data_IF_782745815941
#
_entry.id   IF_782745815941
#
_cell.length_a   1.000
_cell.length_b   1.000
_cell.length_c   1.000
_cell.angle_alpha   90.00
_cell.angle_beta   90.00
_cell.angle_gamma   90.00
#
_symmetry.space_group_name_H-M   'P 1'
#
loop_
_entity.id
_entity.type
_entity.pdbx_description
1 polymer ?
#
# COMPACT_ATOMS: atom_id res chain seq x y z
N UNK A 1 -11.48 -9.36 0.74
CA UNK A 1 -12.17 -7.70 0.26
C UNK A 1 -11.27 -6.75 0.15
N UNK A 2 -10.26 -6.14 -0.70
CA UNK A 2 -9.75 -5.47 -0.04
C UNK A 2 -10.16 -4.04 -0.25
N UNK A 3 -9.97 -3.47 1.65
CA UNK A 3 -10.22 -2.57 1.75
C UNK A 3 -10.01 -1.15 1.09
N UNK A 4 -8.29 -1.08 0.60
CA UNK A 4 -7.65 -0.23 0.01
C UNK A 4 -6.40 -0.86 -0.89
N UNK A 5 -6.11 0.50 -1.59
CA UNK A 5 -5.25 0.33 -2.58
C UNK A 5 -4.40 1.20 -2.41
N UNK A 6 -3.55 1.62 -2.51
CA UNK A 6 -2.43 2.49 -2.77
C UNK A 6 -0.96 2.84 -3.88
N UNK A 7 -0.85 3.30 -4.36
CA UNK A 7 0.94 3.02 -5.59
C UNK A 7 1.93 3.70 -5.07
N UNK A 8 2.75 3.43 -5.19
CA UNK A 8 4.09 4.05 -5.06
C UNK A 8 5.20 3.41 -5.53
N UNK A 9 6.46 4.42 -5.89
CA UNK A 9 7.39 3.82 -6.59
C UNK A 9 7.72 3.04 -7.84
N UNK A 10 6.67 2.64 -8.92
CA UNK A 10 6.15 1.65 -9.47
C UNK A 10 5.66 0.51 -9.05
N UNK A 11 5.02 0.52 -7.65
CA UNK A 11 4.45 -0.88 -6.89
C UNK A 11 3.31 -0.48 -6.87
N UNK A 12 2.14 -0.92 -6.75
CA UNK A 12 1.30 -1.09 -5.80
C UNK A 12 0.70 -1.79 -5.00
N UNK A 13 -0.28 -1.79 -4.02
CA UNK A 13 0.12 -2.10 -2.22
C UNK A 13 -1.53 -2.06 -2.18
N UNK A 14 -1.89 -3.37 -1.42
CA UNK A 14 -3.19 -3.74 -1.02
C UNK A 14 -3.52 -3.88 0.33
N UNK A 15 -3.76 -4.37 0.91
CA UNK A 15 -4.70 -4.62 2.01
C UNK A 15 -5.42 -6.36 1.97
N UNK A 16 -4.91 -7.60 2.04
CA UNK A 16 -5.83 -8.37 1.64
C UNK A 16 -6.55 -9.18 3.42
N UNK A 17 -7.86 -8.79 3.49
CA UNK A 17 -8.44 -9.15 4.81
C UNK A 17 -8.40 -10.55 4.94
N UNK A 18 -8.56 -11.47 4.49
CA UNK A 18 -8.42 -13.37 4.80
C UNK A 18 -7.11 -13.32 4.73
N UNK A 19 -5.99 -12.76 4.39
CA UNK A 19 -4.78 -13.28 5.21
C UNK A 19 -4.05 -12.25 6.31
N UNK A 20 -4.87 -11.06 6.39
CA UNK A 20 -4.31 -9.80 6.99
C UNK A 20 -3.30 -9.59 7.04
N UNK A 21 -3.18 -9.60 5.71
CA UNK A 21 -1.80 -9.02 4.82
C UNK A 21 -2.00 -7.69 4.49
N UNK A 22 -0.41 -6.89 4.23
CA UNK A 22 0.09 -5.93 2.79
C UNK A 22 0.17 -6.87 2.13
N UNK A 23 -0.23 -6.54 1.08
CA UNK A 23 0.70 -7.04 -0.01
C UNK A 23 1.32 -5.61 -0.88
N UNK A 24 2.22 -6.19 -1.72
CA UNK A 24 2.70 -5.47 -3.33
C UNK A 24 2.91 -5.90 -4.38
N UNK A 25 2.42 -5.49 -5.65
CA UNK A 25 2.70 -6.18 -7.00
C UNK A 25 3.27 -4.65 -7.48
N UNK A 26 3.97 -5.26 -8.84
CA UNK A 26 4.56 -4.49 -9.95
C UNK A 26 3.25 -3.89 -10.57
N UNK A 27 3.31 -2.50 -10.61
CA UNK A 27 2.07 -1.62 -11.15
C UNK A 27 2.00 -1.96 -12.61
N UNK A 28 3.08 -2.08 -13.35
CA UNK A 28 2.65 -2.32 -14.49
C UNK A 28 2.93 -3.86 -15.03
N UNK A 29 2.98 -4.46 -14.48
CA UNK A 29 2.97 -6.06 -14.99
C UNK A 29 1.98 -6.81 -14.19
N UNK A 30 1.84 -6.53 -13.11
CA UNK A 30 0.74 -6.46 -12.12
C UNK A 30 1.52 -8.17 -11.20
N UNK A 31 2.80 -8.14 -11.81
CA UNK A 31 3.92 -9.40 -11.41
C UNK A 31 4.78 -9.15 -9.93
N UNK A 32 5.45 -10.08 -9.42
CA UNK A 32 6.13 -10.03 -8.20
C UNK A 32 5.11 -9.76 -6.80
N UNK A 33 3.89 -10.38 -6.63
CA UNK A 33 3.09 -10.20 -5.75
C UNK A 33 4.05 -10.93 -4.55
N UNK A 34 3.91 -10.16 -3.57
CA UNK A 34 5.02 -10.30 -2.31
C UNK A 34 3.80 -9.78 -1.11
N UNK A 35 4.36 -10.35 -0.07
CA UNK A 35 3.41 -10.16 1.36
C UNK A 35 4.65 -9.12 1.72
N UNK A 36 4.24 -8.09 2.00
CA UNK A 36 4.90 -7.19 3.13
C UNK A 36 5.01 -7.42 4.50
N UNK A 37 3.82 -7.62 5.12
CA UNK A 37 3.78 -8.05 6.54
C UNK A 37 2.63 -8.29 6.35
N UNK A 38 2.26 -9.46 7.06
CA UNK A 38 1.36 -10.96 7.76
C UNK A 38 0.95 -10.97 8.97
N UNK A 39 -0.15 -11.10 9.27
CA UNK A 39 -1.04 -11.19 10.82
C UNK A 39 -1.22 -10.05 11.53
N UNK A 40 -1.89 -9.29 10.79
CA UNK A 40 -1.91 -7.98 11.36
C UNK A 40 -3.32 -7.56 11.95
N UNK A 41 -3.62 -7.77 13.14
CA UNK A 41 -4.77 -7.99 14.01
C UNK A 41 -5.81 -6.53 13.96
N UNK A 42 -6.75 -6.22 13.46
CA UNK A 42 -7.45 -5.04 13.26
C UNK A 42 -7.38 -4.50 12.19
N UNK A 43 -6.19 -4.84 10.90
CA UNK A 43 -6.03 -4.28 10.13
C UNK A 43 -7.50 -3.76 9.56
N UNK A 44 -7.17 -2.28 9.21
CA UNK A 44 -8.21 -1.57 8.71
C UNK A 44 -8.28 -0.84 7.64
N UNK A 45 -6.98 -0.37 7.44
CA UNK A 45 -6.50 1.03 6.63
C UNK A 45 -5.25 1.19 6.87
N UNK A 46 -4.41 1.01 5.39
CA UNK A 46 -3.14 1.08 5.17
C UNK A 46 -3.41 3.30 4.39
N UNK A 47 -2.61 4.30 4.90
CA UNK A 47 -1.80 5.01 4.19
C UNK A 47 -0.36 5.13 4.20
N UNK A 48 0.02 5.37 3.02
CA UNK A 48 1.27 5.46 2.61
C UNK A 48 1.95 7.38 3.39
N UNK A 49 2.92 7.30 3.99
CA UNK A 49 3.31 8.80 4.38
C UNK A 49 5.11 8.61 3.78
N UNK A 50 5.18 9.63 2.77
CA UNK A 50 6.29 9.54 2.07
C UNK A 50 6.47 11.44 1.62
N UNK A 51 7.66 12.14 2.32
CA UNK A 51 7.85 13.09 1.08
C UNK A 51 7.74 13.78 0.42
N UNK A 52 7.85 12.68 -0.78
CA UNK A 52 7.17 12.46 -2.32
C UNK A 52 6.59 12.89 -2.30
N UNK A 53 5.26 12.38 -1.34
CA UNK A 53 3.41 12.73 -1.69
C UNK A 53 3.01 13.68 -1.34
N UNK A 54 4.02 14.13 0.28
CA UNK A 54 3.63 14.91 0.86
C UNK A 54 4.40 16.37 1.02
N UNK A 55 4.49 16.82 -0.28
CA UNK A 55 5.24 17.91 -0.46
C UNK A 55 4.64 19.26 -0.11
N UNK A 56 4.02 19.21 1.13
CA UNK A 56 3.33 20.18 1.16
C UNK A 56 3.79 21.92 1.19
N UNK A 57 3.06 22.71 -0.09
CA UNK A 57 2.83 23.80 0.04
C UNK A 57 2.65 24.72 1.17
N UNK A 58 3.94 25.14 1.57
CA UNK A 58 4.09 25.80 3.25
C UNK A 58 4.64 27.20 2.30
N UNK A 59 3.63 27.95 2.28
CA UNK A 59 3.34 29.39 1.61
C UNK A 59 3.76 29.68 0.52
N UNK A 60 2.67 30.06 -0.57
CA UNK A 60 2.68 31.20 -2.05
C UNK A 60 1.59 32.16 -1.30
#
# INVERSE_FOLDING_TARGET
>A
HPLLILQFDGYVYWTDWQTRSIMRADKETGQNVETIQGNIEGLMDIQMVSSLRQTGDCCL
#
